data_IF_946215320359
#
_entry.id   IF_946215320359
#
_cell.length_a   1.000
_cell.length_b   1.000
_cell.length_c   1.000
_cell.angle_alpha   90.00
_cell.angle_beta   90.00
_cell.angle_gamma   90.00
#
_symmetry.space_group_name_H-M   'P 1'
#
loop_
_entity.id
_entity.type
_entity.pdbx_description
1 polymer ?
#
# COMPACT_ATOMS: atom_id res chain seq x y z
N UNK A 1 3.50 28.38 40.64
CA UNK A 1 2.30 29.20 40.79
C UNK A 1 1.66 29.69 39.93
N UNK A 2 0.29 29.44 40.16
CA UNK A 2 -0.71 30.37 38.41
C UNK A 2 -0.49 31.29 37.38
N UNK A 3 -0.58 30.59 36.35
CA UNK A 3 -1.93 30.68 35.60
C UNK A 3 -2.28 31.89 34.94
N UNK A 4 -2.65 32.26 33.76
CA UNK A 4 -3.75 32.88 33.35
C UNK A 4 -3.74 32.91 31.76
N UNK A 5 -4.41 32.46 31.10
CA UNK A 5 -4.58 32.66 29.72
C UNK A 5 -5.39 34.44 29.27
N UNK A 6 -5.91 34.60 28.42
CA UNK A 6 -7.00 35.39 27.90
C UNK A 6 -6.90 36.98 26.39
N UNK A 7 -6.62 36.83 25.17
CA UNK A 7 -7.94 36.84 24.67
C UNK A 7 -8.66 37.88 24.76
N UNK A 8 -8.43 38.76 23.52
CA UNK A 8 -9.33 39.66 22.77
C UNK A 8 -8.83 40.79 22.08
N UNK A 9 -9.08 40.75 20.55
CA UNK A 9 -9.96 41.37 19.37
C UNK A 9 -9.71 42.75 19.40
N UNK A 10 -9.87 42.76 17.72
CA UNK A 10 -11.01 43.95 16.84
C UNK A 10 -10.74 43.69 15.37
N UNK A 11 -11.47 43.20 15.36
CA UNK A 11 -12.00 43.25 13.48
C UNK A 11 -12.69 44.79 13.08
N UNK A 12 -12.70 44.65 11.52
CA UNK A 12 -13.41 45.75 11.05
C UNK A 12 -13.21 47.61 11.01
N UNK A 13 -12.48 47.98 10.35
CA UNK A 13 -13.02 48.90 9.18
C UNK A 13 -11.89 48.91 7.61
N UNK A 14 -12.60 48.83 6.90
CA UNK A 14 -13.04 49.86 5.86
C UNK A 14 -13.45 49.48 4.22
N UNK A 15 -15.04 49.29 4.57
CA UNK A 15 -15.50 48.83 2.87
C UNK A 15 -15.56 50.74 2.25
N UNK A 16 -15.41 51.02 1.23
CA UNK A 16 -15.70 51.46 0.59
C UNK A 16 -14.78 51.89 -0.97
N UNK A 17 -14.91 51.82 -2.48
CA UNK A 17 -15.78 52.38 -2.90
C UNK A 17 -15.32 51.92 -4.39
N UNK A 18 -16.10 51.31 -4.80
CA UNK A 18 -16.16 51.40 -6.61
C UNK A 18 -17.20 50.98 -7.64
N UNK A 19 -17.96 51.79 -8.12
CA UNK A 19 -18.90 50.54 -8.37
C UNK A 19 -19.08 52.04 -9.64
N UNK A 20 -19.21 51.77 -10.89
CA UNK A 20 -19.36 52.20 -12.30
C UNK A 20 -18.84 51.67 -13.48
N UNK A 21 -20.08 51.02 -14.63
CA UNK A 21 -21.37 51.17 -14.62
C UNK A 21 -21.25 50.04 -16.45
N UNK A 22 -22.72 49.25 -16.00
CA UNK A 22 -23.38 48.39 -17.50
C UNK A 22 -23.99 49.29 -17.92
N UNK A 23 -23.91 49.25 -19.51
CA UNK A 23 -24.96 49.53 -20.77
C UNK A 23 -24.21 48.98 -21.56
N UNK A 24 -25.05 48.14 -22.89
CA UNK A 24 -26.53 47.58 -22.79
C UNK A 24 -26.45 47.43 -24.33
N UNK A 25 -27.05 45.90 -24.71
CA UNK A 25 -27.47 45.09 -25.49
C UNK A 25 -26.50 44.38 -26.10
N UNK A 26 -26.31 43.10 -27.03
CA UNK A 26 -27.90 42.39 -27.07
C UNK A 26 -27.82 41.61 -28.56
N UNK A 27 -27.96 40.80 -27.82
CA UNK A 27 -28.02 39.24 -28.86
C UNK A 27 -26.85 38.28 -29.70
N UNK A 28 -27.06 37.03 -29.50
CA UNK A 28 -26.80 36.26 -30.04
C UNK A 28 -25.13 35.64 -30.89
N UNK A 29 -24.91 34.73 -30.45
CA UNK A 29 -24.57 33.03 -30.53
C UNK A 29 -23.94 32.44 -29.76
N UNK A 30 -24.03 31.44 -29.37
CA UNK A 30 -22.93 30.21 -28.92
C UNK A 30 -22.11 30.09 -27.41
N UNK A 31 -23.42 28.83 -26.97
CA UNK A 31 -23.37 28.33 -25.68
C UNK A 31 -21.96 27.46 -25.76
N UNK A 32 -20.29 28.32 -25.68
CA UNK A 32 -19.21 27.62 -25.37
C UNK A 32 -18.50 27.96 -24.15
N UNK A 33 -19.11 28.62 -22.83
CA UNK A 33 -18.59 29.20 -21.84
C UNK A 33 -19.54 29.19 -20.83
N UNK A 34 -19.59 27.87 -20.22
CA UNK A 34 -20.03 27.48 -18.80
C UNK A 34 -19.17 26.18 -18.75
N UNK A 35 -17.63 26.91 -17.90
CA UNK A 35 -17.32 25.83 -16.75
C UNK A 35 -15.92 25.88 -17.24
N UNK A 36 -15.41 27.42 -16.63
CA UNK A 36 -13.93 27.45 -16.76
C UNK A 36 -13.61 28.92 -14.81
N UNK A 37 -14.97 28.94 -14.67
CA UNK A 37 -14.37 30.16 -13.54
C UNK A 37 -15.00 29.74 -12.24
N UNK A 38 -15.36 28.17 -11.59
CA UNK A 38 -15.73 27.72 -10.20
C UNK A 38 -14.54 26.51 -10.80
N UNK A 39 -13.74 26.46 -9.90
CA UNK A 39 -12.58 25.39 -9.58
C UNK A 39 -13.76 24.09 -8.63
N UNK A 40 -14.27 23.54 -9.93
CA UNK A 40 -14.40 22.17 -9.42
C UNK A 40 -14.02 21.33 -10.81
N UNK A 41 -12.43 21.14 -10.70
CA UNK A 41 -12.27 19.92 -11.71
C UNK A 41 -12.16 19.06 -10.85
N UNK A 42 -13.71 18.02 -11.30
CA UNK A 42 -13.81 17.21 -11.34
C UNK A 42 -12.89 16.17 -12.08
N UNK A 43 -12.05 15.99 -12.59
CA UNK A 43 -11.01 15.55 -13.10
C UNK A 43 -10.17 14.59 -12.41
N UNK A 44 -10.57 13.69 -11.64
CA UNK A 44 -10.19 12.29 -11.42
C UNK A 44 -9.96 11.84 -12.57
N UNK A 45 -8.75 11.10 -13.33
CA UNK A 45 -8.45 10.66 -14.04
C UNK A 45 -8.06 9.45 -13.30
N UNK A 46 -8.71 8.41 -13.18
CA UNK A 46 -8.50 7.42 -12.88
C UNK A 46 -8.14 6.51 -14.17
N UNK A 47 -6.81 6.77 -14.05
CA UNK A 47 -5.41 5.84 -15.10
C UNK A 47 -5.46 4.20 -14.13
N UNK A 48 -6.06 3.97 -13.83
CA UNK A 48 -5.78 2.33 -13.55
C UNK A 48 -7.07 1.53 -13.51
N UNK A 49 -7.72 1.11 -14.46
CA UNK A 49 -8.21 -0.56 -14.65
C UNK A 49 -8.75 -1.00 -16.36
N UNK A 50 -8.44 -2.42 -16.36
CA UNK A 50 -8.29 -3.15 -17.69
C UNK A 50 -7.85 -2.70 -18.87
N UNK A 51 -6.85 -3.64 -18.45
CA UNK A 51 -6.73 -4.46 -19.18
C UNK A 51 -6.04 -5.91 -18.68
N UNK A 52 -7.40 -6.63 -18.46
CA UNK A 52 -7.52 -7.80 -18.38
C UNK A 52 -7.63 -8.19 -19.83
N UNK A 53 -7.24 -9.53 -19.85
CA UNK A 53 -6.74 -10.39 -20.94
C UNK A 53 -8.33 -11.42 -21.20
N UNK A 54 -9.28 -10.83 -21.54
CA UNK A 54 -10.62 -11.66 -21.17
C UNK A 54 -10.27 -12.60 -22.50
N UNK A 55 -9.44 -12.93 -22.78
CA UNK A 55 -9.46 -14.42 -23.92
C UNK A 55 -7.83 -15.04 -23.26
N UNK A 56 -8.17 -14.67 -22.08
CA UNK A 56 -7.37 -16.08 -20.73
C UNK A 56 -8.31 -16.65 -20.29
N UNK A 57 -8.31 -17.81 -20.58
CA UNK A 57 -9.49 -19.04 -20.17
C UNK A 57 -9.22 -19.46 -18.55
N UNK A 58 -9.40 -18.93 -18.19
CA UNK A 58 -9.48 -19.38 -16.11
C UNK A 58 -9.88 -21.26 -16.38
N UNK A 59 -8.90 -21.73 -15.51
CA UNK A 59 -8.61 -22.88 -15.63
C UNK A 59 -10.19 -23.40 -14.33
N UNK A 60 -10.79 -24.96 -14.78
CA UNK A 60 -11.99 -24.99 -13.71
C UNK A 60 -10.97 -25.45 -12.47
N UNK A 61 -11.31 -24.75 -11.15
CA UNK A 61 -10.52 -25.31 -10.23
C UNK A 61 -10.98 -26.63 -9.19
N UNK A 62 -10.50 -27.85 -9.68
CA UNK A 62 -10.91 -29.25 -9.35
C UNK A 62 -9.96 -29.84 -8.29
N UNK A 63 -10.53 -30.75 -7.20
CA UNK A 63 -9.65 -30.87 -6.33
C UNK A 63 -8.57 -31.86 -6.83
N UNK A 64 -8.81 -32.49 -7.81
CA UNK A 64 -7.67 -33.25 -8.18
C UNK A 64 -6.45 -33.19 -9.69
N UNK A 65 -6.48 -31.65 -9.72
CA UNK A 65 -5.24 -31.24 -10.66
C UNK A 65 -4.20 -32.15 -9.93
N UNK A 66 -3.18 -32.38 -10.64
CA UNK A 66 -1.39 -32.61 -10.30
C UNK A 66 -0.70 -31.42 -9.93
N UNK A 67 -0.93 -30.13 -10.59
CA UNK A 67 -0.43 -29.32 -10.50
C UNK A 67 -0.84 -28.50 -8.93
N UNK A 68 -2.05 -28.56 -8.02
CA UNK A 68 -2.31 -27.83 -7.71
C UNK A 68 -1.93 -27.56 -5.79
N UNK A 69 -1.32 -27.05 -5.87
CA UNK A 69 -0.38 -26.81 -4.43
C UNK A 69 -1.60 -25.59 -3.24
N UNK A 70 -2.73 -26.55 -2.68
CA UNK A 70 -3.38 -25.88 -1.86
C UNK A 70 -2.53 -25.40 -0.16
N UNK A 71 -2.59 -23.68 -0.53
CA UNK A 71 -2.26 -23.29 0.77
C UNK A 71 -3.31 -23.05 1.57
N UNK A 72 -2.84 -23.11 2.92
CA UNK A 72 -3.83 -23.20 3.69
C UNK A 72 -4.21 -21.67 4.33
N UNK A 73 -5.35 -21.01 4.19
CA UNK A 73 -5.69 -19.82 4.79
C UNK A 73 -4.52 -19.11 6.14
N UNK A 74 -4.79 -19.98 6.45
CA UNK A 74 -3.79 -19.63 8.11
C UNK A 74 -2.16 -19.36 7.64
N UNK A 75 -1.51 -20.09 7.06
CA UNK A 75 -0.40 -20.61 6.16
C UNK A 75 -0.38 -19.10 5.39
N UNK A 76 -0.84 -18.92 5.01
CA UNK A 76 -1.30 -17.50 3.82
C UNK A 76 -1.72 -16.20 5.36
N UNK A 77 -2.15 -16.12 6.25
CA UNK A 77 -2.23 -15.12 6.85
C UNK A 77 -0.75 -14.93 7.69
N UNK A 78 -0.15 -16.31 8.02
CA UNK A 78 1.55 -16.30 8.55
C UNK A 78 2.46 -15.53 7.81
N UNK A 79 2.31 -16.18 6.57
CA UNK A 79 2.88 -15.50 5.28
C UNK A 79 3.32 -13.77 5.22
N UNK A 80 1.72 -13.49 5.25
CA UNK A 80 1.52 -11.54 5.40
C UNK A 80 1.91 -11.56 6.68
N UNK A 81 1.53 -11.37 7.58
CA UNK A 81 2.35 -11.16 8.93
C UNK A 81 3.58 -10.84 8.76
N UNK A 82 4.65 -12.28 8.86
CA UNK A 82 6.28 -12.30 8.64
C UNK A 82 6.37 -11.11 7.56
N UNK A 83 5.83 -10.95 6.05
CA UNK A 83 6.29 -9.94 5.21
C UNK A 83 5.87 -8.47 6.21
N UNK A 84 4.97 -8.36 5.77
CA UNK A 84 4.25 -6.87 6.46
C UNK A 84 4.86 -6.57 7.99
N UNK A 85 5.87 -7.24 8.68
CA UNK A 85 7.11 -7.28 9.68
C UNK A 85 8.13 -6.69 9.06
N UNK A 86 8.72 -7.48 8.43
CA UNK A 86 9.95 -7.72 7.81
C UNK A 86 10.34 -6.85 7.06
N UNK A 87 9.38 -6.33 5.73
CA UNK A 87 9.99 -5.39 4.51
C UNK A 87 8.66 -4.43 4.77
N UNK A 88 7.62 -4.66 5.36
CA UNK A 88 6.61 -3.39 5.32
C UNK A 88 5.67 -3.63 3.74
N UNK A 89 4.54 -2.79 3.82
CA UNK A 89 4.11 -3.56 2.35
C UNK A 89 4.89 -2.25 1.30
N UNK A 90 4.50 -3.36 0.44
CA UNK A 90 5.07 -2.94 -0.80
C UNK A 90 4.46 -1.11 -1.42
N UNK A 91 5.53 -0.43 -1.86
CA UNK A 91 5.19 0.90 -2.10
C UNK A 91 5.56 0.76 -3.67
N UNK A 92 4.68 1.67 -4.90
CA UNK A 92 5.29 1.97 -6.02
C UNK A 92 6.40 2.48 -6.13
N UNK A 93 6.87 3.11 -5.41
CA UNK A 93 8.05 3.54 -5.94
C UNK A 93 9.67 2.58 -5.07
N UNK A 94 9.57 1.96 -4.41
CA UNK A 94 10.09 1.07 -3.58
C UNK A 94 11.18 0.13 -4.51
N UNK A 95 12.54 0.28 -4.61
CA UNK A 95 13.38 -0.59 -5.05
C UNK A 95 13.06 -2.37 -5.26
N UNK A 96 13.51 -2.99 -6.31
CA UNK A 96 12.88 -4.28 -6.31
C UNK A 96 13.58 -5.27 -5.09
N UNK A 97 14.45 -4.93 -4.83
CA UNK A 97 15.11 -6.07 -3.60
C UNK A 97 14.31 -5.33 -2.16
N UNK A 98 13.96 -4.37 -1.84
CA UNK A 98 12.86 -4.38 -0.81
C UNK A 98 11.53 -4.36 -0.85
N UNK A 99 10.81 -4.71 -2.22
CA UNK A 99 9.78 -5.80 -2.61
C UNK A 99 9.05 -7.05 -1.73
N UNK A 100 8.08 -7.09 -1.65
CA UNK A 100 7.93 -8.06 -0.87
C UNK A 100 8.29 -9.42 -1.85
N UNK A 101 7.58 -9.33 -3.28
CA UNK A 101 7.93 -10.27 -4.27
C UNK A 101 9.53 -10.24 -4.14
N UNK A 102 10.37 -10.23 -4.17
CA UNK A 102 12.00 -10.71 -4.18
C UNK A 102 12.16 -11.11 -3.42
N UNK A 103 11.29 -11.98 -2.45
CA UNK A 103 12.01 -12.48 -1.29
C UNK A 103 10.95 -14.02 -1.64
N UNK A 104 11.97 -15.13 -0.76
CA UNK A 104 10.75 -15.98 -0.94
C UNK A 104 10.63 -16.92 0.94
N UNK A 105 9.64 -17.34 0.35
CA UNK A 105 8.74 -17.62 1.84
C UNK A 105 9.00 -19.32 1.99
N UNK A 106 9.33 -19.92 3.06
CA UNK A 106 8.83 -21.39 3.23
C UNK A 106 8.27 -21.40 4.45
N UNK A 107 7.91 -22.43 4.46
CA UNK A 107 6.89 -22.44 6.08
C UNK A 107 6.49 -24.02 6.46
N UNK A 108 6.73 -24.27 7.71
CA UNK A 108 6.75 -25.20 8.81
C UNK A 108 5.78 -25.24 9.65
N UNK A 109 4.61 -25.93 9.33
CA UNK A 109 3.30 -25.68 10.53
C UNK A 109 3.97 -27.09 11.69
N UNK A 110 3.84 -26.63 13.19
CA UNK A 110 3.91 -27.39 14.26
C UNK A 110 2.50 -27.23 15.34
N UNK A 111 1.99 -28.17 15.41
CA UNK A 111 1.04 -27.75 16.25
C UNK A 111 0.28 -26.78 15.90
N UNK A 112 0.17 -25.77 16.57
CA UNK A 112 -0.73 -24.08 16.65
C UNK A 112 0.12 -22.60 16.16
N UNK A 113 1.38 -23.33 15.88
CA UNK A 113 2.70 -21.93 15.45
C UNK A 113 2.79 -22.28 13.95
N UNK A 114 2.90 -21.34 13.14
CA UNK A 114 3.62 -21.76 11.93
C UNK A 114 4.43 -20.86 11.74
N UNK A 115 5.78 -21.15 11.42
CA UNK A 115 6.85 -21.01 10.95
C UNK A 115 7.60 -20.77 9.91
N UNK A 116 8.08 -19.32 9.18
CA UNK A 116 7.86 -18.51 8.12
C UNK A 116 9.87 -18.19 8.23
N UNK A 117 10.11 -18.90 7.07
CA UNK A 117 11.42 -18.50 6.77
C UNK A 117 11.59 -17.67 5.62
N UNK A 118 11.82 -16.47 5.97
CA UNK A 118 11.77 -15.15 4.23
C UNK A 118 13.52 -15.11 4.34
N UNK A 119 13.27 -15.40 2.70
CA UNK A 119 15.18 -15.28 2.07
C UNK A 119 15.04 -14.79 1.28
N UNK A 120 15.85 -13.65 0.73
CA UNK A 120 16.10 -12.81 -0.35
C UNK A 120 16.28 -13.67 -1.37
N UNK A 121 15.88 -13.22 -2.90
CA UNK A 121 15.95 -14.38 -4.19
C UNK A 121 16.50 -13.28 -5.41
N UNK A 122 17.69 -13.36 -5.48
CA UNK A 122 18.64 -12.44 -6.43
C UNK A 122 18.04 -13.08 -7.98
N UNK A 123 17.28 -13.87 -8.00
CA UNK A 123 16.50 -14.47 -9.29
C UNK A 123 15.52 -13.20 -9.73
N UNK A 124 14.64 -12.75 -8.59
CA UNK A 124 13.54 -11.93 -8.66
C UNK A 124 14.03 -10.55 -9.02
N UNK A 125 15.20 -10.26 -9.02
CA UNK A 125 15.36 -8.84 -9.14
C UNK A 125 16.81 -9.08 -10.50
N UNK A 126 16.94 -9.88 -10.98
CA UNK A 126 17.38 -9.95 -11.95
C UNK A 126 19.14 -9.81 -11.78
N UNK A 127 19.56 -10.56 -10.59
CA UNK A 127 20.37 -11.30 -10.24
C UNK A 127 21.84 -9.74 -10.02
N UNK A 128 21.61 -8.63 -10.12
CA UNK A 128 21.69 -7.52 -9.73
C UNK A 128 22.58 -7.30 -8.30
N UNK A 129 21.60 -8.16 -7.30
CA UNK A 129 22.28 -7.51 -6.06
C UNK A 129 22.08 -9.05 -5.49
N UNK A 130 23.31 -9.35 -4.40
CA UNK A 130 23.39 -10.18 -3.24
C UNK A 130 23.80 -9.24 -1.84
N UNK A 131 22.38 -10.09 -1.53
CA UNK A 131 22.38 -9.75 0.27
C UNK A 131 22.82 -11.11 0.94
N UNK A 132 24.13 -10.82 2.00
CA UNK A 132 24.69 -12.02 2.73
C UNK A 132 23.62 -12.45 3.86
N UNK A 133 23.14 -11.72 4.46
CA UNK A 133 22.27 -11.56 5.44
C UNK A 133 20.56 -10.40 5.42
N UNK A 134 20.29 -11.21 4.25
CA UNK A 134 18.38 -10.45 4.31
C UNK A 134 17.51 -11.80 4.03
N UNK A 135 17.40 -12.18 5.36
CA UNK A 135 16.52 -13.21 5.49
C UNK A 135 16.40 -12.76 7.22
N UNK A 136 15.01 -13.80 7.53
CA UNK A 136 14.72 -13.87 9.02
C UNK A 136 13.27 -15.24 9.14
N UNK A 137 13.22 -15.08 10.59
CA UNK A 137 12.83 -16.67 10.69
C UNK A 137 11.78 -16.08 11.75
N UNK A 138 10.28 -16.37 11.26
CA UNK A 138 9.47 -16.25 12.45
C UNK A 138 8.42 -17.00 12.87
N UNK A 139 8.02 -17.01 14.39
CA UNK A 139 7.17 -17.83 14.60
C UNK A 139 5.84 -17.12 15.21
N UNK A 140 4.49 -17.88 14.24
CA UNK A 140 3.03 -17.32 14.18
C UNK A 140 2.27 -18.27 14.92
N UNK A 141 1.75 -17.91 15.41
CA UNK A 141 0.46 -18.19 16.06
C UNK A 141 -0.73 -18.77 14.56
N UNK A 142 -1.41 -19.64 14.67
CA UNK A 142 -2.50 -19.78 14.28
C UNK A 142 -3.90 -19.23 14.01
N UNK A 143 -3.84 -18.25 15.33
CA UNK A 143 -4.56 -16.92 15.11
C UNK A 143 -3.65 -15.61 14.61
N UNK A 144 -2.97 -15.26 13.73
CA UNK A 144 -1.95 -14.65 13.26
C UNK A 144 -1.42 -13.82 14.03
N UNK A 145 -0.77 -13.73 15.33
CA UNK A 145 -0.25 -13.27 16.30
C UNK A 145 1.40 -13.36 16.11
N UNK A 146 2.14 -12.60 16.16
CA UNK A 146 4.02 -13.06 16.04
C UNK A 146 4.34 -13.32 18.15
N UNK A 147 4.66 -14.35 17.38
CA UNK A 147 5.18 -15.29 18.87
C UNK A 147 6.95 -14.66 18.72
N UNK A 148 7.49 -14.68 17.84
CA UNK A 148 8.90 -14.83 17.98
C UNK A 148 9.32 -14.24 16.34
N UNK A 149 10.43 -13.65 16.12
CA UNK A 149 11.21 -13.32 15.25
C UNK A 149 12.79 -13.25 15.78
N UNK A 150 13.67 -13.94 14.41
CA UNK A 150 14.82 -14.02 14.54
C UNK A 150 15.73 -13.32 12.81
N UNK A 151 16.31 -11.88 13.20
CA UNK A 151 16.88 -11.66 12.00
C UNK A 151 17.85 -12.54 11.82
N UNK A 152 18.44 -12.74 10.18
CA UNK A 152 19.74 -13.21 10.28
C UNK A 152 20.83 -12.37 10.66
N UNK A 153 21.79 -12.94 11.29
CA UNK A 153 23.17 -12.49 12.03
C UNK A 153 22.56 -11.97 13.58
N UNK A 154 21.54 -11.94 13.77
CA UNK A 154 20.92 -12.29 15.35
C UNK A 154 21.63 -13.59 15.97
N UNK A 155 21.68 -13.94 17.23
CA UNK A 155 21.94 -14.81 17.99
C UNK A 155 20.41 -15.25 18.33
N UNK A 156 20.51 -16.52 17.84
CA UNK A 156 19.33 -17.51 18.11
C UNK A 156 19.18 -17.55 20.09
N UNK A 157 19.54 -17.82 20.71
CA UNK A 157 19.80 -17.51 22.00
C UNK A 157 20.20 -16.39 23.07
N UNK A 158 19.03 -15.80 23.95
CA UNK A 158 19.59 -14.75 24.52
C UNK A 158 21.03 -15.22 25.36
N UNK A 159 22.44 -14.41 25.52
CA UNK A 159 23.20 -14.87 26.38
C UNK A 159 23.20 -14.48 27.87
#
# INVERSE_FOLDING_TARGET
MISTSSMKRSRDVLVKDLFIAILAGGLLSGCAHIGRLIGCDCGVAQKQLEQQDMNLELPLFNASDPGKVATEGVVLQAIRVAADDFLGRDRADEACWDKQAAYTYQTIQRDDIVFVRIDYNPASCGEKFHSLDAGATYAIGKDGRLLRRLLDGEPQRPR
#
